data_IF_977586138986
#
_entry.id   IF_977586138986
#
_cell.length_a   1.000
_cell.length_b   1.000
_cell.length_c   1.000
_cell.angle_alpha   90.00
_cell.angle_beta   90.00
_cell.angle_gamma   90.00
#
_symmetry.space_group_name_H-M   'P 1'
#
loop_
_entity.id
_entity.type
_entity.pdbx_description
1 polymer ?
#
# COMPACT_ATOMS: atom_id res chain seq x y z
N UNK A 1 22.45 -1.87 -0.87
CA UNK A 1 20.78 -2.75 0.17
C UNK A 1 20.82 -2.83 1.29
N UNK A 2 22.67 -3.22 1.54
CA UNK A 2 23.01 -3.89 3.21
C UNK A 2 23.32 -2.82 4.19
N UNK A 3 22.17 -1.69 4.35
CA UNK A 3 22.22 -0.49 4.96
C UNK A 3 22.50 -0.44 6.54
N UNK A 4 22.32 -1.84 6.92
CA UNK A 4 22.38 -2.16 8.56
C UNK A 4 23.86 -2.97 8.73
N UNK A 5 24.53 -3.59 7.57
CA UNK A 5 25.54 -4.60 7.38
C UNK A 5 25.33 -5.86 8.02
N UNK A 6 23.91 -6.45 8.02
CA UNK A 6 23.33 -7.51 8.55
C UNK A 6 24.09 -8.46 7.54
N UNK A 7 23.73 -8.66 6.18
CA UNK A 7 24.26 -9.56 5.29
C UNK A 7 26.10 -9.76 5.29
N UNK A 8 26.64 -9.01 5.63
CA UNK A 8 28.09 -8.67 5.79
C UNK A 8 28.39 -9.44 7.49
N UNK A 9 28.00 -9.15 8.31
CA UNK A 9 27.48 -10.49 9.41
C UNK A 9 27.08 -11.85 9.34
N UNK A 10 26.07 -12.01 8.50
CA UNK A 10 25.39 -12.78 8.20
C UNK A 10 26.49 -13.91 7.24
N UNK A 11 27.20 -13.64 6.14
CA UNK A 11 27.80 -14.35 5.68
C UNK A 11 29.53 -14.72 6.75
N UNK A 12 29.68 -13.15 7.49
CA UNK A 12 30.69 -13.57 8.09
C UNK A 12 30.27 -14.47 9.48
N UNK A 13 29.44 -15.41 9.56
CA UNK A 13 28.96 -16.27 10.43
C UNK A 13 28.38 -15.97 11.85
N UNK A 14 28.23 -14.46 12.11
CA UNK A 14 27.93 -14.18 13.37
C UNK A 14 26.64 -14.26 13.75
N UNK A 15 25.72 -14.30 12.68
CA UNK A 15 23.92 -14.06 12.44
C UNK A 15 23.90 -15.59 11.76
N UNK A 16 23.38 -16.24 13.02
CA UNK A 16 22.93 -18.12 12.44
C UNK A 16 21.45 -17.65 11.72
N UNK A 17 20.64 -18.29 10.92
CA UNK A 17 19.92 -18.68 10.46
C UNK A 17 19.08 -17.62 9.58
N UNK A 18 20.33 -16.72 9.00
CA UNK A 18 20.04 -15.86 7.99
C UNK A 18 19.22 -16.38 7.04
N UNK A 19 17.74 -15.83 6.49
CA UNK A 19 17.35 -16.01 5.41
C UNK A 19 17.99 -15.20 3.95
N UNK A 20 18.35 -16.20 2.92
CA UNK A 20 19.22 -15.84 2.10
C UNK A 20 20.48 -16.41 1.61
N UNK A 21 21.23 -16.42 3.05
CA UNK A 21 22.39 -16.90 3.59
C UNK A 21 22.63 -18.34 4.06
N UNK A 22 22.25 -18.15 5.63
CA UNK A 22 22.27 -20.44 5.66
C UNK A 22 20.86 -20.84 5.93
N UNK A 23 19.86 -19.64 5.88
CA UNK A 23 18.17 -20.30 5.64
C UNK A 23 17.68 -20.25 4.36
N UNK A 24 17.16 -20.92 3.41
CA UNK A 24 16.57 -20.58 2.02
C UNK A 24 15.30 -19.77 2.42
N UNK A 25 14.83 -18.97 1.53
CA UNK A 25 13.50 -17.91 0.94
C UNK A 25 12.86 -18.81 0.23
N UNK A 26 11.71 -19.11 0.45
CA UNK A 26 10.81 -19.55 0.09
C UNK A 26 10.13 -18.46 -0.86
N UNK A 27 10.02 -18.43 -2.33
CA UNK A 27 8.80 -17.57 -2.72
C UNK A 27 7.52 -18.16 -2.91
N UNK A 28 6.98 -16.97 -2.90
CA UNK A 28 5.16 -17.21 -3.08
C UNK A 28 5.16 -17.98 -4.07
N UNK A 29 4.18 -18.56 -3.80
CA UNK A 29 3.82 -19.80 -5.51
C UNK A 29 2.15 -18.93 -6.27
N UNK A 30 1.84 -18.33 -5.24
CA UNK A 30 0.81 -17.28 -6.26
C UNK A 30 0.31 -15.66 -4.73
N UNK A 31 1.43 -15.25 -5.77
CA UNK A 31 1.07 -13.79 -5.02
C UNK A 31 -0.01 -12.74 -6.07
N UNK A 32 -0.65 -12.10 -5.00
CA UNK A 32 -1.37 -11.19 -6.06
C UNK A 32 -0.74 -10.31 -6.59
N UNK A 33 0.63 -9.66 -6.29
CA UNK A 33 1.73 -8.08 -6.79
C UNK A 33 2.85 -9.08 -6.89
N UNK A 34 3.50 -9.22 -7.55
CA UNK A 34 5.44 -9.64 -7.86
C UNK A 34 5.85 -7.69 -8.22
N UNK A 35 6.63 -7.11 -7.48
CA UNK A 35 7.80 -5.89 -7.46
C UNK A 35 8.85 -6.50 -8.18
N UNK A 36 9.35 -6.57 -9.02
CA UNK A 36 10.95 -6.37 -9.21
C UNK A 36 11.64 -5.03 -8.92
N UNK A 37 12.05 -4.91 -7.83
CA UNK A 37 12.32 -3.95 -7.42
C UNK A 37 14.16 -3.43 -7.65
N UNK A 38 14.81 -4.91 -8.88
CA UNK A 38 15.95 -4.33 -9.24
C UNK A 38 15.93 -3.80 -10.76
N UNK A 39 14.67 -3.80 -11.25
CA UNK A 39 14.19 -3.04 -12.72
C UNK A 39 13.31 -2.02 -12.46
N UNK A 40 12.57 -1.91 -11.42
CA UNK A 40 11.66 -0.73 -10.83
C UNK A 40 12.09 0.20 -10.11
N UNK A 41 11.37 1.20 -9.97
CA UNK A 41 11.93 2.28 -9.11
C UNK A 41 10.69 1.85 -8.39
N UNK A 42 10.47 2.74 -7.17
CA UNK A 42 10.10 2.52 -5.95
C UNK A 42 8.61 3.12 -6.26
N UNK A 43 7.90 4.06 -6.96
CA UNK A 43 6.98 4.59 -7.45
C UNK A 43 6.48 3.78 -8.61
N UNK A 44 7.41 3.27 -9.28
CA UNK A 44 6.43 2.13 -9.95
C UNK A 44 6.02 1.11 -9.63
N UNK A 45 6.95 0.15 -8.26
CA UNK A 45 6.15 -1.12 -7.64
C UNK A 45 5.41 -0.51 -6.73
N UNK A 46 5.09 0.97 -5.90
CA UNK A 46 3.93 1.46 -5.80
C UNK A 46 2.93 0.99 -5.95
N UNK A 47 3.18 1.66 -7.85
CA UNK A 47 1.59 2.09 -8.37
C UNK A 47 1.21 0.57 -9.13
N UNK A 48 1.73 -0.31 -8.85
CA UNK A 48 1.54 -1.77 -8.86
C UNK A 48 0.36 -2.32 -8.13
N UNK A 49 1.22 -2.05 -6.90
CA UNK A 49 0.32 -2.22 -5.21
C UNK A 49 -0.86 -1.81 -5.36
N UNK A 50 -1.14 -0.46 -5.48
CA UNK A 50 -2.29 0.50 -5.58
C UNK A 50 -2.93 0.02 -7.00
N UNK A 51 -2.89 -0.07 -7.64
CA UNK A 51 -3.57 -0.84 -9.19
C UNK A 51 -4.46 -2.42 -9.00
N UNK A 52 -3.39 -2.87 -7.83
CA UNK A 52 -4.12 -4.14 -7.61
C UNK A 52 -5.20 -4.11 -6.46
N UNK A 53 -4.56 -3.35 -5.45
CA UNK A 53 -6.16 -3.36 -4.27
C UNK A 53 -7.00 -2.53 -5.31
N UNK A 54 -6.88 -1.73 -6.12
CA UNK A 54 -8.15 -1.15 -7.12
C UNK A 54 -8.80 -2.34 -7.95
N UNK A 55 -8.33 -3.20 -8.23
CA UNK A 55 -8.60 -4.62 -8.85
C UNK A 55 -9.15 -5.46 -8.05
N UNK A 56 -8.82 -5.47 -6.72
CA UNK A 56 -9.39 -6.57 -5.33
C UNK A 56 -10.65 -5.94 -5.40
N UNK A 57 -11.21 -4.59 -5.22
CA UNK A 57 -11.98 -3.77 -4.21
C UNK A 57 -11.59 -3.39 -3.25
N UNK A 58 -9.81 -3.44 -2.58
CA UNK A 58 -10.12 -3.08 -1.14
C UNK A 58 -9.51 -1.80 -1.56
N UNK A 59 -9.60 -0.94 -2.46
CA UNK A 59 -9.80 0.50 -2.67
C UNK A 59 -10.33 0.84 -3.78
N UNK A 60 -11.72 2.44 -3.42
CA UNK A 60 -12.24 2.70 -4.68
C UNK A 60 -11.69 3.80 -5.13
N UNK A 61 -12.07 4.00 -6.54
CA UNK A 61 -11.46 5.26 -7.16
C UNK A 61 -11.57 6.37 -7.18
N UNK A 62 -10.84 7.18 -7.03
CA UNK A 62 -11.57 8.82 -6.80
C UNK A 62 -12.96 8.97 -7.97
N UNK A 63 -13.76 9.16 -7.63
CA UNK A 63 -15.19 9.38 -8.35
C UNK A 63 -16.16 8.01 -8.13
N UNK A 64 -15.80 7.47 -7.12
CA UNK A 64 -16.83 6.11 -6.69
C UNK A 64 -17.25 6.34 -5.32
N UNK A 65 -17.05 7.41 -4.44
CA UNK A 65 -17.31 7.46 -3.46
C UNK A 65 -18.94 8.01 -3.56
N UNK A 66 -19.98 6.98 -3.44
CA UNK A 66 -20.95 6.99 -3.60
C UNK A 66 -21.41 8.63 -2.27
N UNK A 67 -21.99 9.28 -2.98
CA UNK A 67 -21.74 10.55 -1.93
C UNK A 67 -22.92 10.61 -1.12
N UNK A 68 -23.18 10.26 0.10
CA UNK A 68 -23.92 9.94 0.93
C UNK A 68 -24.53 10.57 1.43
N UNK A 69 -25.10 11.28 0.85
CA UNK A 69 -26.29 12.59 0.75
C UNK A 69 -26.27 12.99 -0.81
N UNK A 70 -28.15 12.28 -0.78
CA UNK A 70 -28.74 13.55 -2.34
C UNK A 70 -28.22 14.75 -2.55
N UNK A 71 -28.17 15.39 -3.47
CA UNK A 71 -28.47 16.91 -3.76
C UNK A 71 -29.50 17.78 -2.95
N UNK A 72 -30.58 17.27 -2.37
CA UNK A 72 -31.19 17.87 -1.74
C UNK A 72 -30.64 17.64 -0.38
N UNK A 73 -30.38 16.53 0.02
CA UNK A 73 -29.58 16.92 1.55
C UNK A 73 -28.47 17.65 2.17
N UNK A 74 -27.82 17.23 0.94
CA UNK A 74 -26.44 18.47 0.87
C UNK A 74 -27.05 20.18 1.09
N UNK A 75 -27.64 20.78 0.37
CA UNK A 75 -28.71 21.38 0.67
C UNK A 75 -29.51 21.82 1.98
N UNK A 76 -29.77 20.95 2.24
CA UNK A 76 -30.68 20.91 4.01
C UNK A 76 -29.27 20.75 4.98
N UNK A 77 -28.53 20.22 5.11
CA UNK A 77 -27.05 20.19 5.70
C UNK A 77 -26.11 21.52 5.49
N UNK A 78 -26.52 21.98 4.25
CA UNK A 78 -25.96 23.30 4.54
C UNK A 78 -26.60 24.40 5.28
N UNK A 79 -27.69 24.41 4.61
CA UNK A 79 -28.84 25.76 5.55
C UNK A 79 -28.75 25.14 6.83
N UNK A 80 -28.36 24.46 7.55
CA UNK A 80 -28.43 23.37 8.77
C UNK A 80 -27.08 24.45 9.50
N UNK A 81 -25.73 24.10 8.95
CA UNK A 81 -24.65 24.73 9.26
C UNK A 81 -24.71 25.74 9.22
N UNK A 82 -25.67 26.56 8.25
CA UNK A 82 -25.18 28.14 8.38
C UNK A 82 -26.13 28.66 9.81
N UNK A 83 -27.58 27.63 9.78
CA UNK A 83 -28.33 28.51 11.43
C UNK A 83 -27.09 28.13 12.17
N UNK A 84 -26.37 26.94 12.40
CA UNK A 84 -25.50 26.82 13.43
C UNK A 84 -24.48 27.94 13.28
N UNK A 85 -24.12 28.51 12.54
CA UNK A 85 -23.28 29.27 12.29
C UNK A 85 -21.24 29.02 11.89
N UNK A 86 -21.62 27.23 11.40
CA UNK A 86 -20.44 26.70 11.19
C UNK A 86 -20.10 27.20 9.96
N UNK A 87 -20.75 27.77 8.71
CA UNK A 87 -20.61 28.53 7.57
C UNK A 87 -21.02 29.93 7.57
#
# INVERSE_FOLDING_TARGET
RDVKGLYKKAIAGEIKNFTGVSDPYEAPDNPEVVCDTAKETVEESAQKVIDKLYELGCLKKEGETEEPYSEAEKKEIDKRLEALGYL
#
